data_IF_636137422564
#
_entry.id   IF_636137422564
#
_cell.length_a   1.000
_cell.length_b   1.000
_cell.length_c   1.000
_cell.angle_alpha   90.00
_cell.angle_beta   90.00
_cell.angle_gamma   90.00
#
_symmetry.space_group_name_H-M   'P 1'
#
loop_
_entity.id
_entity.type
_entity.pdbx_description
1 polymer ?
#
# COMPACT_ATOMS: atom_id res chain seq x y z
N UNK A 1 -6.79 -27.10 -10.03
CA UNK A 1 -6.40 -27.06 -8.15
C UNK A 1 -6.94 -28.16 -7.84
N UNK A 2 -6.69 -29.58 -8.00
CA UNK A 2 -7.86 -30.73 -7.76
C UNK A 2 -6.73 -30.68 -6.01
N UNK A 3 -6.94 -30.28 -4.94
CA UNK A 3 -7.09 -30.45 -3.41
C UNK A 3 -8.03 -31.69 -3.01
N UNK A 4 -7.59 -32.76 -2.48
CA UNK A 4 -8.01 -33.98 -1.75
C UNK A 4 -8.44 -33.32 -0.93
N UNK A 5 -9.69 -33.33 -0.41
CA UNK A 5 -10.68 -33.33 0.64
C UNK A 5 -9.80 -33.68 1.72
N UNK A 6 -9.07 -34.56 2.09
CA UNK A 6 -8.56 -34.86 3.29
C UNK A 6 -7.45 -34.05 3.88
N UNK A 7 -6.73 -33.75 3.08
CA UNK A 7 -5.55 -32.88 3.32
C UNK A 7 -5.78 -31.30 2.99
N UNK A 8 -6.69 -30.79 3.08
CA UNK A 8 -6.79 -29.73 3.25
C UNK A 8 -7.27 -29.30 4.94
N UNK A 9 -8.19 -29.83 5.41
CA UNK A 9 -8.77 -29.63 7.13
C UNK A 9 -7.71 -29.95 8.05
N UNK A 10 -7.58 -29.47 9.00
CA UNK A 10 -6.42 -29.00 9.93
C UNK A 10 -6.77 -29.17 11.52
N UNK A 11 -6.61 -30.23 12.05
CA UNK A 11 -6.95 -30.59 13.32
C UNK A 11 -6.63 -29.22 14.12
N UNK A 12 -5.58 -28.68 14.29
CA UNK A 12 -5.21 -27.74 15.18
C UNK A 12 -4.75 -26.62 14.47
N UNK A 13 -4.97 -25.33 15.41
CA UNK A 13 -5.00 -23.88 14.56
C UNK A 13 -3.32 -23.18 13.97
N UNK A 14 -2.18 -24.10 15.19
CA UNK A 14 -0.84 -23.49 14.74
C UNK A 14 -0.38 -24.24 13.39
N UNK A 15 -1.09 -25.36 13.50
CA UNK A 15 -0.42 -26.08 12.07
C UNK A 15 -1.25 -25.45 10.92
N UNK A 16 -2.13 -24.90 10.94
CA UNK A 16 -3.16 -24.31 9.94
C UNK A 16 -2.47 -22.80 10.01
N UNK A 17 -1.59 -22.24 10.82
CA UNK A 17 -0.54 -21.33 10.95
C UNK A 17 0.22 -20.95 9.70
N UNK A 18 0.83 -22.12 10.41
CA UNK A 18 1.82 -22.84 9.66
C UNK A 18 2.17 -22.94 8.39
N UNK A 19 0.72 -23.72 8.23
CA UNK A 19 0.83 -24.15 6.60
C UNK A 19 0.09 -22.51 5.68
N UNK A 20 -0.91 -21.89 6.45
CA UNK A 20 -0.79 -20.55 5.54
C UNK A 20 0.79 -19.71 5.10
N UNK A 21 1.86 -20.25 6.06
CA UNK A 21 3.16 -19.07 5.62
C UNK A 21 4.05 -20.37 4.86
N UNK A 22 3.48 -21.48 4.54
CA UNK A 22 4.65 -22.17 3.63
C UNK A 22 4.24 -22.30 2.14
N UNK A 23 2.43 -22.42 2.44
CA UNK A 23 2.03 -22.54 0.86
C UNK A 23 0.57 -21.32 0.76
N UNK A 24 0.10 -21.40 -0.46
CA UNK A 24 -1.06 -20.71 -0.46
C UNK A 24 -2.40 -21.46 -0.10
N UNK A 25 -2.39 -21.59 1.70
CA UNK A 25 -3.19 -21.89 2.09
C UNK A 25 -4.29 -20.63 3.08
N UNK A 26 -5.70 -21.19 3.06
CA UNK A 26 -6.23 -19.96 3.58
C UNK A 26 -7.16 -20.94 4.77
N UNK A 27 -7.42 -20.19 5.70
CA UNK A 27 -7.86 -20.67 7.20
C UNK A 27 -8.86 -20.23 7.36
N UNK A 28 -10.24 -20.78 7.80
CA UNK A 28 -10.98 -20.04 8.14
C UNK A 28 -11.57 -20.48 10.00
N UNK A 29 -11.39 -19.67 10.69
CA UNK A 29 -11.24 -20.21 12.62
C UNK A 29 -12.36 -18.64 12.80
N UNK A 30 -12.40 -18.75 14.09
CA UNK A 30 -13.09 -17.59 14.98
C UNK A 30 -12.07 -16.27 14.69
N UNK A 31 -13.17 -15.21 14.81
CA UNK A 31 -12.71 -14.12 13.94
C UNK A 31 -11.65 -13.60 15.25
N UNK A 32 -12.14 -13.38 16.55
CA UNK A 32 -11.02 -13.30 17.82
C UNK A 32 -9.96 -13.95 17.61
N UNK A 33 -9.72 -15.00 17.22
CA UNK A 33 -8.35 -15.40 17.40
C UNK A 33 -7.57 -15.23 16.26
N UNK A 34 -8.25 -14.98 15.31
CA UNK A 34 -7.63 -14.38 13.84
C UNK A 34 -6.79 -13.43 13.87
N UNK A 35 -7.69 -12.53 14.25
CA UNK A 35 -7.21 -10.94 14.62
C UNK A 35 -6.22 -10.87 15.89
N UNK A 36 -6.30 -11.82 16.83
CA UNK A 36 -5.52 -11.79 17.88
C UNK A 36 -3.88 -12.59 17.43
N UNK A 37 -3.84 -13.15 16.19
CA UNK A 37 -2.61 -13.89 15.74
C UNK A 37 -2.39 -12.93 14.66
N UNK A 38 -2.73 -12.26 13.57
CA UNK A 38 -2.65 -11.39 13.14
C UNK A 38 -2.03 -10.19 13.93
N UNK A 39 -2.46 -9.74 14.75
CA UNK A 39 -1.73 -8.59 15.48
C UNK A 39 -0.63 -8.34 16.22
N UNK A 40 0.23 -9.92 16.40
CA UNK A 40 0.96 -10.03 17.11
C UNK A 40 2.18 -10.67 15.68
N UNK A 41 3.77 -10.71 16.39
CA UNK A 41 4.73 -10.75 15.68
C UNK A 41 4.78 -12.89 14.70
N UNK A 42 4.52 -12.86 13.63
CA UNK A 42 5.90 -11.80 12.94
C UNK A 42 4.87 -10.83 11.96
N UNK A 43 3.58 -10.72 12.28
CA UNK A 43 2.63 -9.83 11.44
C UNK A 43 2.27 -10.03 9.60
N UNK A 44 3.09 -11.23 9.49
CA UNK A 44 2.57 -12.43 8.26
C UNK A 44 1.20 -12.49 7.96
N UNK A 45 0.07 -12.28 8.99
CA UNK A 45 -1.05 -12.61 8.62
C UNK A 45 -1.76 -11.19 8.35
N UNK A 46 -3.00 -11.47 7.73
CA UNK A 46 -4.09 -10.42 7.62
C UNK A 46 -5.03 -11.06 7.70
N UNK A 47 -6.59 -11.06 8.54
CA UNK A 47 -8.12 -11.42 8.22
C UNK A 47 -8.24 -10.42 7.31
N UNK A 48 -9.51 -11.33 6.11
CA UNK A 48 -9.67 -10.76 5.00
C UNK A 48 -11.34 -10.66 5.32
N UNK A 49 -11.95 -9.68 4.67
CA UNK A 49 -12.97 -9.75 4.45
C UNK A 49 -14.24 -9.79 5.73
N UNK A 50 -15.37 -10.36 6.26
CA UNK A 50 -16.64 -9.95 7.06
C UNK A 50 -16.91 -10.85 7.96
N UNK A 51 -17.26 -11.00 8.87
CA UNK A 51 -17.68 -12.06 9.87
C UNK A 51 -18.53 -12.80 8.92
N UNK A 52 -18.53 -13.96 8.96
CA UNK A 52 -19.53 -14.59 8.24
C UNK A 52 -21.09 -14.94 9.08
N UNK A 53 -20.60 -15.32 10.10
CA UNK A 53 -21.73 -15.31 10.85
C UNK A 53 -21.33 -14.58 12.53
N UNK A 54 -22.20 -14.17 13.33
CA UNK A 54 -21.60 -13.72 14.78
C UNK A 54 -22.07 -14.68 15.85
N UNK A 55 -20.87 -14.93 16.40
CA UNK A 55 -21.52 -15.95 17.44
C UNK A 55 -20.93 -15.12 19.11
N UNK A 56 -21.51 -15.85 19.70
CA UNK A 56 -21.44 -15.40 21.14
C UNK A 56 -20.92 -16.27 22.35
N UNK A 57 -19.87 -15.63 23.05
CA UNK A 57 -19.22 -16.89 23.78
C UNK A 57 -19.91 -16.87 25.17
N UNK A 58 -20.19 -18.06 25.71
CA UNK A 58 -20.53 -18.35 26.68
C UNK A 58 -19.73 -19.26 27.88
N UNK A 59 -20.25 -18.66 29.55
CA UNK A 59 -19.85 -19.34 30.12
C UNK A 59 -20.42 -20.53 30.97
N UNK A 60 -20.28 -21.94 30.72
CA UNK A 60 -21.40 -23.06 31.22
C UNK A 60 -21.28 -23.25 33.07
N UNK A 61 -22.15 -23.37 33.50
CA UNK A 61 -22.07 -23.65 34.74
C UNK A 61 -23.35 -24.90 34.80
N UNK A 62 -23.10 -26.20 35.77
CA UNK A 62 -23.89 -27.46 35.91
C UNK A 62 -25.03 -27.07 36.10
N UNK A 63 -26.20 -28.18 35.15
CA UNK A 63 -27.46 -27.59 35.37
C UNK A 63 -27.93 -27.72 37.11
N UNK A 64 -29.04 -26.65 37.37
CA UNK A 64 -29.53 -26.62 38.31
C UNK A 64 -28.28 -26.28 39.39
N UNK A 65 -27.22 -25.14 39.33
CA UNK A 65 -26.68 -24.30 39.79
C UNK A 65 -26.71 -23.36 40.65
N UNK A 66 -27.06 -23.64 41.99
CA UNK A 66 -27.28 -22.11 42.65
C UNK A 66 -26.32 -21.16 42.01
N UNK A 67 -25.68 -20.75 41.95
CA UNK A 67 -24.44 -20.03 41.61
C UNK A 67 -25.01 -19.46 40.29
N UNK A 68 -26.08 -19.72 38.94
CA UNK A 68 -26.21 -19.44 37.61
C UNK A 68 -26.91 -17.59 37.62
N UNK A 69 -27.82 -17.86 39.01
CA UNK A 69 -28.25 -15.85 38.58
C UNK A 69 -27.48 -15.14 39.16
N UNK A 70 -26.40 -15.51 40.03
CA UNK A 70 -25.78 -14.45 40.65
C UNK A 70 -24.25 -14.32 39.18
N UNK A 71 -23.82 -15.16 38.72
CA UNK A 71 -23.09 -15.11 37.81
C UNK A 71 -23.51 -13.89 36.43
N UNK A 72 -24.70 -14.42 36.07
CA UNK A 72 -25.37 -14.03 34.88
C UNK A 72 -25.55 -12.33 35.43
N UNK A 73 -25.56 -12.16 36.59
CA UNK A 73 -26.01 -10.67 37.40
C UNK A 73 -24.82 -9.83 37.01
N UNK A 74 -23.58 -10.62 37.68
CA UNK A 74 -22.26 -10.03 37.56
C UNK A 74 -21.70 -9.73 36.15
N UNK A 75 -21.85 -10.73 35.48
CA UNK A 75 -21.72 -10.43 34.20
C UNK A 75 -22.61 -9.39 33.32
N UNK A 76 -23.73 -9.22 33.41
CA UNK A 76 -24.33 -8.28 32.61
C UNK A 76 -23.43 -6.48 33.68
N UNK A 77 -23.41 -7.05 34.80
CA UNK A 77 -23.12 -5.40 35.66
C UNK A 77 -21.28 -5.08 35.17
N UNK A 78 -20.57 -6.43 34.69
CA UNK A 78 -19.35 -6.26 34.40
C UNK A 78 -19.67 -5.26 32.93
N UNK A 79 -20.57 -5.70 31.59
CA UNK A 79 -21.09 -5.24 30.81
C UNK A 79 -21.16 -3.81 30.56
N UNK A 80 -22.32 -3.35 31.42
CA UNK A 80 -22.55 -2.27 31.41
C UNK A 80 -21.32 -1.10 32.30
N UNK A 81 -20.52 -1.60 33.16
CA UNK A 81 -19.14 -0.85 33.62
C UNK A 81 -18.26 -0.80 32.49
N UNK A 82 -18.33 -1.94 31.76
CA UNK A 82 -17.19 -1.68 30.23
C UNK A 82 -15.89 -2.10 30.48
N UNK A 83 -15.85 -3.32 31.04
CA UNK A 83 -14.99 -4.09 31.51
C UNK A 83 -14.41 -4.95 30.44
N UNK A 84 -15.26 -5.58 29.52
CA UNK A 84 -14.89 -6.09 28.74
C UNK A 84 -14.48 -5.77 27.59
N UNK A 85 -14.80 -4.10 27.67
CA UNK A 85 -13.79 -3.09 26.27
C UNK A 85 -12.58 -2.86 26.82
N UNK A 86 -12.09 -2.72 27.89
CA UNK A 86 -11.03 -2.58 28.74
C UNK A 86 -10.04 -4.03 28.46
N UNK A 87 -11.02 -5.62 29.21
CA UNK A 87 -10.17 -6.65 28.53
C UNK A 87 -9.70 -6.73 26.78
N UNK A 88 -10.75 -6.47 26.18
CA UNK A 88 -10.02 -6.36 24.80
C UNK A 88 -9.38 -5.80 24.08
N UNK A 89 -9.24 -4.30 24.48
CA UNK A 89 -7.97 -3.20 24.25
C UNK A 89 -6.99 -3.71 24.96
N UNK A 90 -7.04 -4.46 25.68
CA UNK A 90 -5.65 -5.21 26.67
C UNK A 90 -5.40 -6.44 26.45
N UNK A 91 -5.87 -7.59 25.98
CA UNK A 91 -5.43 -8.92 25.53
C UNK A 91 -5.34 -8.97 23.76
N UNK A 92 -6.45 -8.40 23.19
CA UNK A 92 -6.94 -9.43 21.80
C UNK A 92 -6.36 -7.62 21.27
N UNK A 93 -6.29 -6.54 21.80
CA UNK A 93 -5.95 -5.29 20.39
C UNK A 93 -4.62 -5.06 21.12
N UNK A 94 -3.66 -5.32 21.98
CA UNK A 94 -2.53 -4.69 21.85
C UNK A 94 -1.86 -5.03 21.20
N UNK A 95 -1.80 -4.00 20.23
CA UNK A 95 -0.94 -4.08 19.04
C UNK A 95 0.76 -4.35 19.25
N UNK A 96 1.60 -5.52 19.17
CA UNK A 96 2.64 -5.55 19.30
C UNK A 96 3.41 -5.28 17.77
N UNK A 97 2.26 -5.76 17.29
CA UNK A 97 2.54 -5.48 15.26
C UNK A 97 2.29 -3.90 14.77
N UNK A 98 2.44 -2.86 15.93
CA UNK A 98 2.29 -1.54 15.83
C UNK A 98 3.34 -0.80 14.84
N UNK A 99 4.29 -1.15 14.79
CA UNK A 99 5.95 -1.20 14.27
C UNK A 99 6.42 -1.45 13.26
N UNK A 100 6.07 -1.86 12.05
CA UNK A 100 6.80 -2.06 10.98
C UNK A 100 5.73 -2.33 9.53
N UNK A 101 4.19 -2.45 10.04
CA UNK A 101 3.16 -2.26 8.70
C UNK A 101 2.68 -1.05 8.67
N UNK A 102 2.53 -0.22 9.42
CA UNK A 102 1.82 1.45 9.14
C UNK A 102 2.54 1.85 8.09
N UNK A 103 3.19 1.69 7.21
CA UNK A 103 3.88 1.74 5.81
C UNK A 103 2.86 0.98 4.88
N UNK A 104 2.39 0.44 5.02
CA UNK A 104 1.04 -0.04 4.10
C UNK A 104 -0.54 0.14 3.93
N UNK A 105 -0.63 0.62 5.51
CA UNK A 105 -2.64 0.98 5.51
C UNK A 105 -2.61 2.33 6.16
N UNK A 106 -1.67 3.17 6.68
CA UNK A 106 -2.07 4.63 6.57
C UNK A 106 -1.52 5.38 5.17
N UNK A 107 -2.75 4.85 4.33
CA UNK A 107 -2.90 5.83 3.15
C UNK A 107 -2.00 5.12 2.10
N UNK A 108 -1.87 5.02 0.49
CA UNK A 108 -1.30 5.60 -0.44
C UNK A 108 -1.44 6.60 -0.31
N UNK A 109 -0.47 7.93 0.43
CA UNK A 109 -0.49 8.94 0.69
C UNK A 109 0.66 8.81 -1.00
N UNK A 110 -0.31 9.71 -2.15
CA UNK A 110 0.29 9.75 -3.31
C UNK A 110 1.97 10.00 -3.28
N UNK A 111 2.94 8.83 -3.18
CA UNK A 111 4.29 8.57 -2.77
C UNK A 111 4.88 9.20 -4.13
N UNK A 112 5.75 10.00 -4.22
CA UNK A 112 6.88 10.47 -4.81
C UNK A 112 7.12 9.85 -5.97
N UNK A 113 7.10 7.93 -5.72
CA UNK A 113 7.48 7.00 -6.20
C UNK A 113 5.78 6.61 -7.02
N UNK A 114 4.56 7.04 -7.15
CA UNK A 114 4.02 6.96 -7.83
C UNK A 114 4.11 7.88 -8.54
N UNK A 115 4.24 8.87 -8.70
CA UNK A 115 4.36 10.01 -9.54
C UNK A 115 5.81 10.09 -10.54
N UNK A 116 6.43 9.19 -10.29
CA UNK A 116 7.55 8.82 -10.81
C UNK A 116 7.65 8.68 -12.34
N UNK A 117 6.14 8.45 -12.74
CA UNK A 117 6.09 8.60 -14.38
C UNK A 117 5.92 10.12 -14.78
N UNK A 118 5.30 10.72 -13.90
CA UNK A 118 5.68 12.31 -14.59
C UNK A 118 6.96 12.88 -14.42
N UNK A 119 7.61 12.94 -13.46
CA UNK A 119 9.13 13.15 -13.69
C UNK A 119 9.78 12.91 -14.72
N UNK A 120 9.71 11.53 -15.04
CA UNK A 120 10.34 10.35 -16.59
C UNK A 120 9.98 11.09 -17.74
N UNK A 121 8.69 11.56 -17.67
CA UNK A 121 8.17 12.54 -18.71
C UNK A 121 8.43 13.79 -18.82
N UNK A 122 8.58 14.71 -17.72
CA UNK A 122 9.35 15.79 -17.82
C UNK A 122 10.39 16.14 -18.99
N UNK A 123 11.32 15.01 -17.91
CA UNK A 123 12.76 15.24 -18.10
C UNK A 123 13.28 14.63 -19.76
N UNK A 124 12.51 13.90 -19.93
CA UNK A 124 12.51 12.88 -21.00
C UNK A 124 12.37 13.83 -22.21
N UNK A 125 11.23 14.69 -21.97
CA UNK A 125 10.56 15.69 -23.13
C UNK A 125 11.99 16.72 -22.98
N UNK A 126 11.95 17.40 -22.03
CA UNK A 126 13.50 18.68 -22.07
C UNK A 126 14.47 17.91 -22.76
N UNK A 127 15.35 16.41 -22.41
CA UNK A 127 16.46 15.83 -23.26
C UNK A 127 15.90 15.57 -24.64
N UNK A 128 15.10 15.48 -25.09
CA UNK A 128 14.38 15.14 -26.67
C UNK A 128 14.58 16.92 -27.46
N UNK A 129 13.87 17.62 -26.64
CA UNK A 129 13.87 19.01 -27.20
C UNK A 129 15.36 19.51 -27.49
N UNK A 130 16.04 19.73 -26.19
CA UNK A 130 17.36 19.69 -26.28
C UNK A 130 18.55 18.79 -27.66
N UNK A 131 18.17 17.51 -28.09
CA UNK A 131 18.81 17.10 -28.92
C UNK A 131 18.26 17.41 -30.16
N UNK A 132 17.16 17.70 -29.86
CA UNK A 132 16.77 18.09 -32.00
C UNK A 132 16.95 19.76 -32.17
N UNK A 133 17.11 20.63 -30.95
CA UNK A 133 17.53 21.42 -31.25
C UNK A 133 19.03 21.92 -31.60
N UNK A 134 20.08 20.91 -31.03
CA UNK A 134 20.96 20.75 -31.46
C UNK A 134 21.50 20.25 -32.71
N UNK A 135 20.71 19.03 -32.86
CA UNK A 135 20.59 18.49 -33.82
C UNK A 135 20.50 19.76 -35.63
N UNK A 136 19.36 20.92 -35.70
CA UNK A 136 18.92 21.78 -36.30
C UNK A 136 19.99 22.82 -36.40
N UNK A 137 20.64 23.06 -34.88
CA UNK A 137 21.66 24.01 -35.04
C UNK A 137 22.88 23.58 -36.05
N UNK A 138 23.50 22.17 -35.86
CA UNK A 138 24.28 21.68 -36.89
C UNK A 138 24.43 21.64 -38.47
N UNK A 139 22.94 21.50 -38.32
CA UNK A 139 22.63 21.31 -39.53
C UNK A 139 22.42 22.82 -40.52
N UNK A 140 21.86 23.78 -39.96
CA UNK A 140 22.21 25.10 -40.29
C UNK A 140 23.40 25.52 -40.24
N UNK A 141 24.39 25.08 -39.30
CA UNK A 141 25.58 25.85 -39.48
C UNK A 141 26.97 25.32 -40.56
N UNK A 142 26.45 23.60 -40.76
CA UNK A 142 26.88 22.94 -42.30
C UNK A 142 26.62 23.57 -43.93
N UNK A 143 25.32 24.14 -43.82
CA UNK A 143 24.36 24.61 -44.85
C UNK A 143 25.25 26.02 -45.07
N UNK A 144 25.10 26.71 -44.07
CA UNK A 144 25.68 28.32 -43.79
C UNK A 144 27.36 27.55 -44.53
N UNK A 145 28.34 27.02 -43.89
CA UNK A 145 29.34 27.09 -44.74
C UNK A 145 29.66 26.29 -46.03
N UNK A 146 28.51 25.49 -46.49
CA UNK A 146 28.93 25.29 -47.91
C UNK A 146 28.30 26.16 -48.90
N UNK A 147 27.31 27.04 -48.59
CA UNK A 147 27.20 28.36 -49.08
C UNK A 147 27.75 29.51 -49.44
N UNK A 148 29.36 29.41 -48.34
CA UNK A 148 29.66 30.37 -47.80
C UNK A 148 31.18 30.63 -48.98
N UNK A 149 31.13 29.26 -50.01
CA UNK A 149 31.88 29.53 -51.29
C UNK A 149 31.86 29.94 -52.21
N UNK A 150 30.77 30.91 -52.28
CA UNK A 150 29.87 31.43 -54.06
C UNK A 150 30.24 32.90 -53.70
N UNK A 151 29.96 33.54 -52.49
CA UNK A 151 29.76 34.89 -52.66
C UNK A 151 31.04 35.85 -51.03
N UNK A 152 32.02 36.32 -51.77
CA UNK A 152 33.14 37.42 -50.63
C UNK A 152 31.91 38.32 -49.81
N UNK A 153 32.30 38.74 -48.79
CA UNK A 153 31.98 39.34 -48.39
C UNK A 153 30.85 40.30 -47.53
N UNK A 154 30.08 40.20 -46.41
CA UNK A 154 29.76 40.72 -45.50
C UNK A 154 29.27 39.93 -44.28
N UNK A 155 29.54 40.07 -42.76
CA UNK A 155 28.41 39.96 -41.54
C UNK A 155 28.03 38.69 -41.75
N UNK A 156 29.01 37.99 -40.68
CA UNK A 156 28.13 36.56 -39.97
C UNK A 156 27.59 37.67 -38.95
N UNK A 157 26.02 37.26 -39.52
CA UNK A 157 24.81 37.13 -38.70
C UNK A 157 24.48 35.34 -38.77
N UNK A 158 25.04 35.39 -37.36
CA UNK A 158 24.51 34.03 -36.91
C UNK A 158 23.14 34.67 -36.27
N UNK A 159 21.86 34.34 -37.19
CA UNK A 159 20.95 34.31 -36.96
C UNK A 159 20.14 33.08 -36.64
N UNK A 160 20.80 32.47 -35.35
CA UNK A 160 20.15 31.57 -34.84
C UNK A 160 18.78 31.67 -34.60
N UNK A 161 18.01 30.72 -35.35
CA UNK A 161 16.69 30.80 -35.44
C UNK A 161 16.02 30.57 -34.27
N UNK A 162 16.96 30.39 -33.13
CA UNK A 162 16.10 30.47 -31.52
C UNK A 162 17.06 31.12 -30.87
N UNK A 163 17.09 32.41 -30.92
CA UNK A 163 17.28 33.56 -29.88
C UNK A 163 15.86 33.90 -29.56
N UNK A 164 15.37 33.74 -28.44
CA UNK A 164 14.09 33.79 -27.25
C UNK A 164 14.48 35.71 -27.62
N UNK A 165 14.13 36.30 -28.54
CA UNK A 165 13.71 37.39 -28.12
C UNK A 165 12.29 37.81 -27.44
N UNK A 166 12.86 37.74 -25.80
CA UNK A 166 11.81 38.44 -25.24
C UNK A 166 11.58 39.75 -25.94
N UNK A 167 10.01 39.70 -26.12
CA UNK A 167 8.89 41.17 -25.82
C UNK A 167 7.72 40.71 -25.35
N UNK A 168 7.15 41.61 -24.26
CA UNK A 168 6.17 41.55 -23.04
C UNK A 168 4.86 42.03 -24.51
N UNK A 169 4.09 41.29 -24.49
CA UNK A 169 2.38 41.67 -24.15
C UNK A 169 1.70 40.70 -23.92
N UNK A 170 0.99 41.20 -22.48
CA UNK A 170 0.16 41.59 -22.24
C UNK A 170 -1.41 41.16 -22.96
N UNK A 171 -2.20 40.32 -22.18
CA UNK A 171 -3.43 39.77 -21.96
C UNK A 171 -3.75 38.99 -21.33
#
# INVERSE_FOLDING_TARGET
MQANEESVIVDDLQEGLDKMRREKYALFSDTTELDYHASRKPCDLQTIGRPFWQTGNGMFLPKNSQYTVEFNRAIVAAKERGVFEELDTKWIKSKECSGTDQTELESSVIGLQDMLGVFVLVYGGMALALVVLIGEFIYTCAQDVKKSDAHNHSSIRVTCPYVVCGRDEVF
#
